data_IF_890892130374
#
_entry.id   IF_890892130374
#
_cell.length_a   1.000
_cell.length_b   1.000
_cell.length_c   1.000
_cell.angle_alpha   90.00
_cell.angle_beta   90.00
_cell.angle_gamma   90.00
#
_symmetry.space_group_name_H-M   'P 1'
#
loop_
_entity.id
_entity.type
_entity.pdbx_description
1 polymer ?
#
# COMPACT_ATOMS: atom_id res chain seq x y z
N UNK A 1 2.21 -4.56 18.44
CA UNK A 1 1.87 -4.70 17.13
C UNK A 1 1.36 -3.05 16.72
N UNK A 2 2.34 -3.27 16.08
CA UNK A 2 2.20 -1.65 15.10
C UNK A 2 1.73 -2.37 13.56
N UNK A 3 1.28 -1.79 12.83
CA UNK A 3 0.61 -1.93 11.34
C UNK A 3 -0.13 -0.86 10.85
N UNK A 4 0.07 -0.77 9.65
CA UNK A 4 -1.16 0.14 8.87
C UNK A 4 -2.41 0.03 9.22
N UNK A 5 -2.98 1.19 9.38
CA UNK A 5 -4.34 0.84 9.45
C UNK A 5 -5.48 0.12 8.64
N UNK A 6 -4.92 0.27 7.32
CA UNK A 6 -5.58 -0.92 6.96
C UNK A 6 -5.56 -2.73 6.90
N UNK A 7 -4.72 -3.29 8.23
CA UNK A 7 -4.11 -4.28 8.54
C UNK A 7 -4.54 -4.74 10.03
N UNK A 8 -4.82 -3.52 10.77
CA UNK A 8 -5.18 -3.67 12.06
C UNK A 8 -6.65 -5.08 12.16
N UNK A 9 -7.52 -5.15 11.43
CA UNK A 9 -8.40 -6.03 11.68
C UNK A 9 -8.36 -7.07 11.01
N UNK A 10 -6.93 -7.41 10.05
CA UNK A 10 -6.32 -8.57 9.03
C UNK A 10 -5.95 -8.96 10.36
N UNK A 11 -4.79 -8.26 10.72
CA UNK A 11 -4.11 -9.02 12.35
C UNK A 11 -5.24 -9.40 13.49
N UNK A 12 -6.13 -8.83 13.40
CA UNK A 12 -6.95 -9.16 14.29
C UNK A 12 -7.74 -10.61 14.19
N UNK A 13 -8.08 -10.84 12.91
CA UNK A 13 -8.23 -12.36 12.20
C UNK A 13 -7.25 -13.39 12.57
N UNK A 14 -6.41 -12.79 11.78
CA UNK A 14 -5.10 -13.65 11.90
C UNK A 14 -4.65 -14.45 13.21
N UNK A 15 -4.61 -13.54 14.57
CA UNK A 15 -4.73 -13.86 15.81
C UNK A 15 -6.12 -15.08 16.14
N UNK A 16 -6.78 -14.60 16.36
CA UNK A 16 -8.40 -15.28 16.40
C UNK A 16 -8.45 -16.89 15.13
N UNK A 17 -7.37 -17.08 14.13
CA UNK A 17 -7.55 -18.06 13.19
C UNK A 17 -6.65 -18.94 13.79
N UNK A 18 -5.60 -18.31 14.03
CA UNK A 18 -4.25 -19.19 14.77
C UNK A 18 -4.40 -19.74 16.07
N UNK A 19 -5.05 -18.68 17.10
CA UNK A 19 -5.68 -18.80 18.61
C UNK A 19 -6.89 -19.89 18.68
N UNK A 20 -6.70 -21.01 18.05
CA UNK A 20 -8.08 -21.44 18.27
C UNK A 20 -8.72 -22.13 19.14
N UNK A 21 -8.11 -21.96 20.02
CA UNK A 21 -8.84 -22.26 22.02
C UNK A 21 -9.06 -20.86 22.79
N UNK A 22 -10.31 -20.49 21.81
CA UNK A 22 -10.61 -19.16 22.62
C UNK A 22 -10.97 -17.84 22.05
N UNK A 23 -11.32 -17.17 23.45
CA UNK A 23 -11.02 -15.29 22.86
C UNK A 23 -9.92 -14.88 22.13
N UNK A 24 -9.60 -14.39 21.27
CA UNK A 24 -8.20 -14.28 21.06
C UNK A 24 -7.47 -13.36 21.90
N UNK A 25 -6.19 -13.59 22.47
CA UNK A 25 -5.60 -12.79 24.02
C UNK A 25 -5.09 -11.25 22.76
N UNK A 26 -5.99 -10.40 22.42
CA UNK A 26 -5.95 -9.51 21.39
C UNK A 26 -6.57 -8.05 21.77
N UNK A 27 -6.51 -7.09 21.67
CA UNK A 27 -6.93 -5.83 21.75
C UNK A 27 -6.43 -4.98 20.76
N UNK A 28 -7.29 -4.44 20.04
CA UNK A 28 -7.38 -3.39 18.76
C UNK A 28 -7.56 -1.82 19.51
N UNK A 29 -6.79 -1.01 18.98
CA UNK A 29 -7.00 0.37 19.83
C UNK A 29 -7.41 0.75 18.34
N UNK A 30 -8.37 1.73 18.96
CA UNK A 30 -9.97 2.40 17.81
C UNK A 30 -9.54 4.05 18.38
N UNK A 31 -9.59 3.93 19.52
CA UNK A 31 -9.85 5.27 20.29
C UNK A 31 -9.03 4.97 21.54
N UNK A 32 -8.73 6.31 22.56
CA UNK A 32 -8.28 6.51 23.56
C UNK A 32 -8.57 5.68 24.61
N UNK A 33 -9.90 5.23 25.06
CA UNK A 33 -10.39 4.52 25.77
C UNK A 33 -10.14 3.22 25.66
N UNK A 34 -9.80 2.47 24.61
CA UNK A 34 -9.49 1.34 24.10
C UNK A 34 -7.80 1.09 25.26
N UNK A 35 -6.69 1.83 25.23
CA UNK A 35 -5.63 1.78 25.69
C UNK A 35 -5.48 1.80 27.53
N UNK A 36 -6.63 2.55 27.62
CA UNK A 36 -7.19 2.30 29.34
C UNK A 36 -7.54 0.97 29.67
N UNK A 37 -8.20 0.36 28.69
CA UNK A 37 -8.93 -0.73 28.72
C UNK A 37 -7.83 -1.98 28.81
N UNK A 38 -7.00 -1.63 27.85
CA UNK A 38 -5.92 -3.34 27.67
C UNK A 38 -4.89 -2.70 28.92
N UNK A 39 -4.79 -1.54 29.76
CA UNK A 39 -3.92 -1.63 30.86
C UNK A 39 -4.49 -2.14 31.84
N UNK A 40 -6.01 -2.24 32.18
CA UNK A 40 -6.98 -2.98 33.19
C UNK A 40 -7.20 -4.43 32.96
N UNK A 41 -6.52 -4.94 31.65
CA UNK A 41 -6.84 -6.37 31.10
C UNK A 41 -5.83 -7.30 30.48
N UNK A 42 -4.75 -6.18 30.73
CA UNK A 42 -3.21 -7.06 29.74
C UNK A 42 -3.27 -8.52 30.41
N UNK A 43 -3.48 -9.00 31.73
CA UNK A 43 -3.31 -10.46 32.16
C UNK A 43 -4.15 -11.63 31.33
N UNK A 44 -5.27 -10.73 30.80
CA UNK A 44 -6.23 -11.41 29.90
C UNK A 44 -5.86 -11.61 28.31
N UNK A 45 -5.53 -9.96 27.89
CA UNK A 45 -5.11 -9.88 26.55
C UNK A 45 -4.07 -9.50 26.16
N UNK A 46 -2.71 -10.16 26.47
CA UNK A 46 -1.67 -9.37 26.32
C UNK A 46 -0.87 -8.89 25.68
N UNK A 47 -1.74 -8.91 24.08
CA UNK A 47 -1.48 -8.60 22.94
C UNK A 47 -2.61 -6.78 22.30
N UNK A 48 -1.56 -6.27 22.05
CA UNK A 48 -2.31 -4.85 21.84
C UNK A 48 -1.61 -4.48 20.47
N UNK A 49 -2.94 -4.79 19.31
CA UNK A 49 -2.96 -3.44 17.96
C UNK A 49 -3.11 -2.91 17.93
N UNK A 50 -2.28 -1.55 17.12
CA UNK A 50 -2.63 -0.69 17.20
C UNK A 50 -1.79 -0.12 15.76
N UNK A 51 -2.64 0.92 14.86
CA UNK A 51 -2.31 1.97 13.86
C UNK A 51 -0.95 2.57 14.23
N UNK A 52 0.37 2.96 12.90
CA UNK A 52 0.96 3.94 12.97
C UNK A 52 0.41 5.21 13.37
N UNK A 53 -0.98 5.44 12.88
CA UNK A 53 -1.07 7.11 12.75
C UNK A 53 -1.46 6.75 14.53
N UNK A 54 -2.45 5.98 15.15
CA UNK A 54 -3.26 5.89 16.25
C UNK A 54 -1.45 5.81 17.71
N UNK A 55 -1.11 5.05 17.36
CA UNK A 55 0.59 4.81 17.62
C UNK A 55 1.07 6.62 18.30
N UNK A 56 1.30 6.92 17.02
CA UNK A 56 1.74 8.76 17.22
C UNK A 56 1.13 9.49 18.02
N UNK A 57 -0.84 9.58 17.82
CA UNK A 57 -1.56 10.16 18.51
C UNK A 57 -1.65 10.11 19.65
N UNK A 58 -1.43 8.74 20.31
CA UNK A 58 -1.78 8.21 21.76
C UNK A 58 -0.39 7.95 22.19
N UNK A 59 1.09 8.60 21.91
CA UNK A 59 2.32 8.15 22.65
C UNK A 59 2.45 8.07 23.99
N UNK A 60 1.94 8.98 24.43
CA UNK A 60 2.05 9.36 26.03
C UNK A 60 1.83 8.55 26.97
N UNK A 61 0.37 7.84 26.46
CA UNK A 61 -0.53 6.58 27.43
C UNK A 61 -0.02 5.77 26.99
N UNK A 62 0.91 5.50 25.78
CA UNK A 62 1.51 4.35 25.49
C UNK A 62 2.74 4.33 26.26
N UNK A 63 4.07 4.98 26.43
CA UNK A 63 4.89 5.43 27.05
C UNK A 63 4.62 4.95 28.74
N UNK A 64 3.31 5.05 29.24
CA UNK A 64 2.72 5.13 30.72
C UNK A 64 2.90 3.40 30.64
N UNK A 65 2.85 2.50 29.55
CA UNK A 65 3.09 1.38 29.86
C UNK A 65 4.43 0.19 29.49
N UNK A 66 4.13 -0.66 30.03
CA UNK A 66 5.27 -1.33 29.98
C UNK A 66 4.84 -2.48 28.92
N UNK A 67 5.94 -2.52 27.51
CA UNK A 67 5.87 -3.52 26.55
C UNK A 67 7.26 -4.19 26.57
N UNK A 68 6.96 -5.75 26.28
CA UNK A 68 7.69 -6.39 26.23
C UNK A 68 8.78 -6.44 24.84
N UNK A 69 8.15 -6.41 23.99
CA UNK A 69 8.22 -6.69 22.59
C UNK A 69 7.47 -5.67 21.43
N UNK A 70 8.03 -5.04 20.62
CA UNK A 70 7.52 -4.19 19.88
C UNK A 70 8.13 -4.84 18.45
N UNK A 71 6.62 -5.11 17.86
CA UNK A 71 6.50 -5.90 16.26
C UNK A 71 5.92 -4.54 15.20
N UNK A 72 6.80 -3.92 14.43
CA UNK A 72 5.88 -3.22 13.53
C UNK A 72 5.66 -4.20 12.16
N UNK A 73 4.79 -4.17 11.72
CA UNK A 73 4.43 -4.63 10.20
C UNK A 73 4.67 -3.58 9.06
N UNK A 74 5.12 -4.03 7.82
CA UNK A 74 5.11 -2.94 6.83
C UNK A 74 6.86 -1.32 7.69
N UNK A 75 7.63 -1.85 7.80
CA UNK A 75 8.85 -1.49 8.72
C UNK A 75 9.23 -0.29 7.46
N UNK A 76 9.10 -0.55 6.52
CA UNK A 76 9.64 0.67 5.97
C UNK A 76 8.80 1.98 5.86
N UNK A 77 7.70 2.22 6.66
CA UNK A 77 7.35 3.38 7.56
C UNK A 77 8.43 4.17 8.31
N UNK A 78 9.56 3.84 8.73
CA UNK A 78 10.47 4.17 9.83
C UNK A 78 11.42 4.20 9.08
N UNK A 79 11.45 4.52 8.10
CA UNK A 79 12.72 4.78 7.21
C UNK A 79 13.26 6.04 7.23
N UNK A 80 12.49 6.94 8.02
CA UNK A 80 13.45 8.88 8.04
C UNK A 80 13.69 8.29 9.81
N UNK A 81 14.85 8.65 10.18
CA UNK A 81 15.59 8.62 11.39
C UNK A 81 14.84 9.36 12.31
N UNK A 82 14.88 10.69 11.48
CA UNK A 82 14.23 12.15 12.50
C UNK A 82 12.29 11.89 12.33
N UNK A 83 11.96 11.03 11.63
CA UNK A 83 10.31 11.06 11.58
C UNK A 83 9.86 10.79 13.25
N UNK A 84 8.56 11.61 12.97
CA UNK A 84 7.84 12.13 14.77
C UNK A 84 7.48 10.62 15.01
N UNK A 85 7.14 9.43 14.03
CA UNK A 85 6.42 8.22 14.08
C UNK A 85 7.75 7.60 15.10
N UNK A 86 9.17 7.61 14.64
CA UNK A 86 10.40 6.62 14.56
C UNK A 86 10.59 6.80 16.30
N UNK A 87 10.42 8.33 16.36
CA UNK A 87 10.87 9.10 17.94
C UNK A 87 9.96 8.58 18.86
N UNK A 88 8.46 8.50 18.49
CA UNK A 88 7.62 8.46 19.14
C UNK A 88 7.88 6.88 19.73
N UNK A 89 7.53 6.27 18.91
CA UNK A 89 7.92 4.40 19.11
C UNK A 89 9.41 4.15 19.91
N UNK A 90 10.74 5.43 19.56
CA UNK A 90 11.66 5.29 20.85
C UNK A 90 11.93 5.56 21.61
N UNK A 91 10.41 6.50 22.32
CA UNK A 91 10.41 6.50 23.56
C UNK A 91 9.82 5.77 24.06
N UNK A 92 9.05 5.26 24.13
CA UNK A 92 8.04 3.78 24.42
C UNK A 92 9.09 3.31 25.19
N UNK A 93 10.52 3.18 24.76
CA UNK A 93 11.56 1.79 25.62
C UNK A 93 11.73 0.52 25.62
N UNK A 94 11.15 0.03 24.53
CA UNK A 94 10.71 -1.17 24.54
C UNK A 94 11.77 -2.01 24.03
N UNK A 95 12.71 -2.82 24.60
CA UNK A 95 13.81 -3.77 24.50
C UNK A 95 14.08 -4.50 23.66
N UNK A 96 12.53 -5.50 22.67
CA UNK A 96 13.37 -6.17 22.08
C UNK A 96 12.08 -5.57 20.69
N UNK A 97 12.77 -5.43 19.59
CA UNK A 97 12.02 -4.99 18.19
C UNK A 97 12.04 -5.90 17.17
N UNK A 98 10.99 -6.01 16.50
CA UNK A 98 11.04 -7.00 15.56
C UNK A 98 10.37 -6.04 14.62
N UNK A 99 10.77 -5.67 13.33
CA UNK A 99 10.43 -5.39 11.83
C UNK A 99 10.44 -6.55 10.88
N UNK A 100 9.15 -6.27 10.28
CA UNK A 100 8.34 -7.24 8.65
C UNK A 100 8.02 -5.79 8.10
N UNK A 101 9.19 -6.13 7.08
CA UNK A 101 8.69 -5.37 5.96
C UNK A 101 9.10 -6.74 4.77
N UNK A 102 8.23 -6.18 3.52
CA UNK A 102 8.02 -7.14 2.19
C UNK A 102 9.17 -6.74 1.26
N UNK A 103 9.20 -5.66 1.49
CA UNK A 103 10.44 -4.81 0.25
C UNK A 103 11.72 -4.80 1.32
N UNK A 104 13.06 -4.92 1.58
CA UNK A 104 13.96 -4.92 1.25
C UNK A 104 14.47 -4.10 0.86
N UNK A 105 14.16 -2.66 1.45
CA UNK A 105 14.77 -1.49 0.73
C UNK A 105 15.51 -1.16 -0.36
N UNK A 106 14.72 -0.51 -1.35
CA UNK A 106 15.10 -0.64 -2.92
C UNK A 106 16.06 0.88 -2.23
N UNK A 107 17.77 0.69 -2.78
CA UNK A 107 18.12 1.57 -3.49
C UNK A 107 18.79 2.92 -2.25
N UNK A 108 18.05 3.05 -0.61
CA UNK A 108 18.77 3.77 -0.06
C UNK A 108 19.28 2.97 0.92
N UNK A 109 20.69 3.60 1.36
CA UNK A 109 21.52 3.08 2.45
C UNK A 109 21.24 3.57 3.98
N UNK A 110 21.15 5.21 3.33
CA UNK A 110 20.01 6.00 4.81
C UNK A 110 18.96 5.22 5.43
N UNK A 111 18.53 4.50 4.77
CA UNK A 111 16.65 4.22 4.97
C UNK A 111 17.01 2.85 5.66
N UNK A 112 18.27 2.01 4.95
CA UNK A 112 18.32 1.06 5.55
C UNK A 112 19.32 0.85 6.94
N UNK A 113 20.28 1.78 7.12
CA UNK A 113 21.15 2.37 8.33
C UNK A 113 19.99 2.94 9.59
N UNK A 114 18.77 3.58 8.81
CA UNK A 114 17.79 3.85 10.33
C UNK A 114 16.93 2.50 10.24
N UNK A 115 16.64 1.54 9.58
CA UNK A 115 16.10 0.06 10.28
C UNK A 115 16.55 -0.62 11.12
N UNK A 116 17.59 -0.70 10.70
CA UNK A 116 18.64 -1.84 11.03
C UNK A 116 18.80 -0.64 12.57
N UNK A 117 19.24 0.14 12.56
CA UNK A 117 20.12 1.35 14.29
C UNK A 117 18.44 1.43 14.68
N UNK A 118 16.76 1.00 13.91
CA UNK A 118 15.74 1.41 15.48
C UNK A 118 15.63 -0.62 15.22
N UNK A 119 16.28 -1.54 14.92
CA UNK A 119 15.94 -2.54 15.44
C UNK A 119 17.39 -3.30 16.81
N UNK A 120 18.45 -2.48 16.43
CA UNK A 120 19.48 -2.74 17.25
C UNK A 120 20.07 -1.20 17.08
N UNK A 121 19.61 -0.71 18.35
CA UNK A 121 20.43 0.52 18.39
C UNK A 121 21.79 1.05 19.01
N UNK A 122 22.15 1.76 18.91
CA UNK A 122 23.91 1.84 19.08
C UNK A 122 24.80 0.81 18.50
N UNK A 123 24.18 -0.07 17.73
CA UNK A 123 25.39 -1.17 17.41
C UNK A 123 25.83 -1.21 16.12
N UNK A 124 25.53 -0.03 15.32
CA UNK A 124 26.06 0.50 13.79
C UNK A 124 26.77 2.04 13.68
N UNK A 125 26.81 2.87 14.81
CA UNK A 125 27.65 3.28 15.19
C UNK A 125 27.10 5.03 14.16
N UNK A 126 27.55 5.51 14.09
CA UNK A 126 26.91 6.94 13.35
C UNK A 126 26.54 6.67 11.52
N UNK A 127 25.84 7.28 11.24
CA UNK A 127 25.06 6.97 9.72
C UNK A 127 26.61 6.55 9.28
N UNK A 128 27.34 8.21 9.03
CA UNK A 128 29.08 7.84 8.59
C UNK A 128 29.72 7.11 9.10
N UNK A 129 30.00 6.61 9.77
CA UNK A 129 30.65 4.97 10.25
C UNK A 129 30.03 3.92 9.35
N UNK A 130 28.81 4.04 9.32
CA UNK A 130 27.82 2.83 8.38
C UNK A 130 28.44 2.71 7.38
N UNK A 131 27.97 4.08 6.57
CA UNK A 131 28.40 4.39 5.42
C UNK A 131 29.81 3.94 4.84
N UNK A 132 30.61 4.34 5.89
CA UNK A 132 32.33 4.01 5.61
C UNK A 132 32.84 2.27 5.48
N UNK A 133 31.60 1.48 6.18
CA UNK A 133 32.07 0.22 6.67
C UNK A 133 31.01 -0.73 5.55
N UNK A 134 30.54 -0.15 4.67
CA UNK A 134 29.57 -0.12 3.53
C UNK A 134 30.48 -0.34 1.87
N UNK A 135 31.75 0.72 2.36
CA UNK A 135 32.48 0.58 1.79
C UNK A 135 33.42 -0.30 1.39
N UNK A 136 34.02 -0.77 2.73
CA UNK A 136 35.06 -2.00 2.88
C UNK A 136 34.53 -3.01 2.54
N UNK A 137 34.74 -3.98 1.76
CA UNK A 137 35.36 -5.05 1.56
C UNK A 137 35.17 -6.41 1.65
N UNK A 138 35.29 -5.81 3.61
CA UNK A 138 35.83 -6.90 4.47
C UNK A 138 35.20 -7.74 4.82
N UNK A 139 33.77 -7.98 4.82
CA UNK A 139 32.71 -8.54 4.88
C UNK A 139 32.12 -8.23 6.48
N UNK A 140 32.89 -7.81 6.97
CA UNK A 140 32.50 -7.36 8.66
C UNK A 140 30.80 -7.30 9.06
N UNK A 141 30.72 -5.94 7.97
CA UNK A 141 29.15 -5.35 8.23
C UNK A 141 28.07 -6.83 7.89
N UNK A 142 28.50 -7.56 6.97
CA UNK A 142 27.20 -8.75 6.58
C UNK A 142 27.30 -9.42 7.54
N UNK A 143 28.35 -9.63 8.57
CA UNK A 143 27.77 -10.72 9.20
C UNK A 143 26.99 -10.28 10.73
N UNK A 144 27.54 -9.01 10.84
CA UNK A 144 26.41 -8.39 11.77
C UNK A 144 24.70 -7.83 11.62
N UNK A 145 24.53 -7.87 10.16
CA UNK A 145 23.30 -7.57 9.37
C UNK A 145 23.01 -8.71 9.54
N UNK A 146 23.79 -9.51 9.13
CA UNK A 146 22.90 -11.29 9.07
C UNK A 146 22.40 -11.91 10.82
N UNK A 147 22.81 -11.20 11.37
CA UNK A 147 22.59 -11.95 12.53
C UNK A 147 21.04 -10.93 13.17
N UNK A 148 21.00 -10.08 12.65
CA UNK A 148 19.76 -9.06 12.75
C UNK A 148 18.58 -9.44 11.34
N UNK A 149 19.14 -9.27 10.27
CA UNK A 149 18.01 -9.60 9.44
C UNK A 149 18.13 -11.16 8.45
N UNK A 150 16.99 -11.44 8.52
CA UNK A 150 16.46 -12.55 7.82
C UNK A 150 15.67 -12.21 6.86
N UNK A 151 16.03 -12.80 5.45
CA UNK A 151 15.59 -12.54 4.27
C UNK A 151 15.39 -13.93 3.50
N UNK A 152 14.26 -14.36 2.91
CA UNK A 152 14.09 -15.37 2.56
C UNK A 152 13.73 -14.80 0.78
N UNK A 153 13.98 -15.50 -0.28
CA UNK A 153 13.70 -15.51 -1.32
C UNK A 153 12.43 -16.19 -2.05
N UNK A 154 11.43 -15.78 -2.74
CA UNK A 154 10.55 -16.44 -2.95
C UNK A 154 10.56 -17.83 -4.44
N UNK A 155 11.77 -18.05 -4.64
CA UNK A 155 12.72 -19.65 -5.22
C UNK A 155 12.87 -20.77 -3.83
N UNK A 156 12.67 -20.51 -2.64
CA UNK A 156 12.66 -21.16 -1.64
C UNK A 156 11.04 -21.85 -1.23
N UNK A 157 10.24 -20.81 -1.13
CA UNK A 157 8.79 -21.30 -1.37
C UNK A 157 8.79 -22.03 -2.78
N UNK A 158 9.35 -22.01 -3.95
CA UNK A 158 8.97 -22.37 -5.18
C UNK A 158 8.84 -24.18 -4.96
N UNK A 159 9.25 -24.81 -3.91
CA UNK A 159 9.07 -26.07 -3.95
C UNK A 159 7.85 -26.56 -3.38
N UNK A 160 7.16 -25.53 -2.67
CA UNK A 160 5.68 -25.79 -2.13
C UNK A 160 4.34 -24.89 -2.98
N UNK A 161 4.88 -24.56 -3.50
CA UNK A 161 3.84 -23.41 -3.97
C UNK A 161 3.95 -23.85 -6.00
N UNK A 162 2.89 -23.74 -6.61
CA UNK A 162 2.52 -23.88 -8.23
C UNK A 162 3.24 -22.71 -8.53
N UNK A 163 3.61 -23.10 -9.97
CA UNK A 163 4.94 -22.02 -10.93
C UNK A 163 3.50 -20.88 -11.09
N UNK A 164 4.24 -19.67 -10.40
CA UNK A 164 3.84 -18.68 -10.73
C UNK A 164 4.40 -17.52 -11.75
N UNK A 165 3.01 -17.50 -13.07
CA UNK A 165 3.45 -16.76 -14.41
C UNK A 165 3.26 -15.22 -14.36
N UNK A 166 3.70 -14.58 -14.62
CA UNK A 166 3.92 -13.03 -14.87
C UNK A 166 3.75 -12.50 -16.18
N UNK A 167 2.92 -11.87 -16.97
CA UNK A 167 2.75 -11.67 -17.76
C UNK A 167 2.39 -9.80 -17.90
N UNK A 168 3.17 -9.16 -18.08
CA UNK A 168 2.73 -7.70 -19.08
C UNK A 168 2.10 -7.64 -20.16
N UNK A 169 0.93 -6.95 -19.91
CA UNK A 169 0.43 -6.87 -21.24
C UNK A 169 0.18 -5.45 -21.53
N UNK A 170 0.39 -5.41 -22.76
CA UNK A 170 0.61 -3.84 -23.29
C UNK A 170 -0.89 -3.39 -24.01
N UNK A 171 -1.94 -2.91 -23.61
CA UNK A 171 -3.09 -2.42 -24.28
C UNK A 171 -2.74 -1.16 -24.76
N UNK A 172 -3.49 -1.64 -26.02
CA UNK A 172 -3.68 -0.14 -26.86
C UNK A 172 -4.38 0.97 -26.43
N UNK A 173 -4.27 2.36 -26.70
CA UNK A 173 -5.08 2.99 -25.97
C UNK A 173 -6.45 3.31 -26.71
N UNK A 174 -7.72 3.06 -26.39
CA UNK A 174 -9.05 3.48 -27.45
C UNK A 174 -8.69 4.72 -28.07
N UNK A 175 -9.57 5.29 -29.31
CA UNK A 175 -9.09 6.68 -29.89
C UNK A 175 -9.81 7.52 -29.18
N UNK A 176 -10.59 7.17 -28.46
CA UNK A 176 -10.82 8.86 -27.21
C UNK A 176 -9.76 9.28 -26.13
N UNK A 177 -8.72 7.69 -26.12
CA UNK A 177 -7.90 8.28 -24.79
C UNK A 177 -6.73 8.61 -25.39
N UNK A 178 -6.76 8.45 -26.83
CA UNK A 178 -5.69 8.95 -27.55
C UNK A 178 -5.22 10.11 -27.70
N UNK A 179 -7.02 10.96 -28.36
CA UNK A 179 -7.25 12.19 -28.21
C UNK A 179 -7.01 12.75 -26.88
N UNK A 180 -7.35 12.26 -25.73
CA UNK A 180 -7.70 13.03 -24.96
C UNK A 180 -5.88 13.25 -24.33
N UNK A 181 -5.22 11.90 -24.39
CA UNK A 181 -4.23 12.59 -23.77
C UNK A 181 -2.67 13.37 -24.67
N UNK A 182 -3.47 13.31 -26.33
CA UNK A 182 -3.12 14.06 -27.09
C UNK A 182 -3.21 15.82 -26.62
N UNK A 183 -4.86 16.50 -26.47
CA UNK A 183 -5.28 17.47 -25.47
C UNK A 183 -4.37 17.48 -24.41
N UNK A 184 -4.05 16.62 -23.43
CA UNK A 184 -3.69 16.70 -22.52
C UNK A 184 -2.47 17.67 -22.76
N UNK A 185 -1.16 16.51 -23.64
CA UNK A 185 -0.28 17.33 -23.76
C UNK A 185 0.07 18.13 -24.57
N UNK A 186 -0.75 18.95 -25.58
CA UNK A 186 -0.74 20.10 -26.20
C UNK A 186 -1.16 21.22 -25.69
N UNK A 187 -2.11 21.28 -25.00
CA UNK A 187 -3.11 22.63 -24.75
C UNK A 187 -3.13 22.64 -22.83
N UNK A 188 -2.59 21.94 -22.24
CA UNK A 188 -2.70 21.61 -20.88
C UNK A 188 -1.64 22.12 -20.27
N UNK A 189 -1.08 23.23 -19.79
CA UNK A 189 0.09 23.60 -19.05
C UNK A 189 -0.68 23.80 -17.40
N UNK A 190 0.06 22.98 -16.72
CA UNK A 190 0.38 22.85 -15.36
C UNK A 190 1.53 22.35 -14.43
N UNK A 191 1.20 22.39 -13.42
CA UNK A 191 2.23 21.35 -12.70
C UNK A 191 2.41 20.10 -13.09
N UNK A 192 3.75 19.16 -12.86
CA UNK A 192 3.52 18.11 -13.64
C UNK A 192 3.00 17.31 -12.97
N UNK A 193 2.65 16.90 -11.71
CA UNK A 193 1.90 16.66 -10.64
C UNK A 193 0.76 15.81 -11.08
N UNK A 194 -0.08 17.09 -11.21
CA UNK A 194 -1.61 17.37 -12.08
C UNK A 194 -1.32 16.67 -13.02
N UNK A 195 -0.85 16.86 -14.68
CA UNK A 195 -0.54 16.36 -15.54
C UNK A 195 -0.67 14.76 -15.36
N UNK A 196 0.26 14.32 -15.01
CA UNK A 196 0.77 13.07 -14.49
C UNK A 196 -0.66 12.60 -13.95
N UNK A 197 -1.56 12.59 -12.77
CA UNK A 197 -2.31 12.08 -12.30
C UNK A 197 -3.66 12.86 -13.76
N UNK A 198 -3.85 13.66 -14.10
CA UNK A 198 -5.02 13.76 -15.75
C UNK A 198 -4.28 12.32 -16.48
N UNK A 199 -3.33 12.34 -17.25
CA UNK A 199 -2.78 11.40 -18.14
C UNK A 199 -2.93 9.84 -17.36
N UNK A 200 -2.58 9.69 -15.97
CA UNK A 200 -3.05 8.49 -14.88
C UNK A 200 -4.46 8.15 -15.45
N UNK A 201 -5.43 9.03 -15.31
CA UNK A 201 -6.72 8.53 -14.66
C UNK A 201 -7.34 8.60 -16.54
N UNK A 202 -7.12 9.03 -17.30
CA UNK A 202 -7.64 9.31 -18.89
C UNK A 202 -7.20 7.21 -19.13
N UNK A 203 -5.82 6.82 -19.27
CA UNK A 203 -5.21 6.01 -19.05
C UNK A 203 -6.06 4.79 -18.48
N UNK A 204 -6.92 5.13 -17.49
CA UNK A 204 -7.36 4.44 -16.54
C UNK A 204 -8.84 4.11 -17.32
N UNK A 205 -9.38 5.13 -17.57
CA UNK A 205 -10.83 5.37 -17.85
C UNK A 205 -11.49 6.78 -18.12
N UNK A 206 -11.41 7.18 -19.69
CA UNK A 206 -11.90 8.43 -19.49
C UNK A 206 -13.17 9.06 -18.91
N UNK A 207 -13.64 8.33 -18.42
CA UNK A 207 -14.91 8.43 -16.96
C UNK A 207 -14.44 8.89 -15.93
N UNK A 208 -13.47 8.67 -15.68
CA UNK A 208 -12.43 9.27 -14.48
C UNK A 208 -12.03 10.86 -14.18
N UNK A 209 -11.30 10.90 -15.60
CA UNK A 209 -10.91 12.17 -15.98
C UNK A 209 -12.27 12.87 -16.05
N UNK A 210 -13.16 12.41 -16.80
CA UNK A 210 -14.27 13.57 -17.14
C UNK A 210 -14.99 13.85 -15.98
N UNK A 211 -15.30 12.91 -14.66
CA UNK A 211 -16.22 12.85 -13.45
C UNK A 211 -15.13 14.36 -12.87
N UNK A 212 -14.09 14.26 -13.06
CA UNK A 212 -13.07 15.04 -12.37
C UNK A 212 -13.70 16.50 -13.06
N UNK A 213 -13.37 16.55 -14.11
CA UNK A 213 -13.42 17.86 -14.70
C UNK A 213 -14.78 18.71 -14.50
N UNK A 214 -15.94 17.80 -14.65
CA UNK A 214 -17.22 18.08 -14.41
C UNK A 214 -17.24 18.79 -12.81
N UNK A 215 -16.83 17.87 -12.54
CA UNK A 215 -17.00 18.80 -10.45
C UNK A 215 -15.82 20.04 -10.30
N UNK A 216 -14.86 20.03 -11.19
CA UNK A 216 -14.32 21.49 -11.00
C UNK A 216 -14.92 22.64 -11.11
N UNK A 217 -14.10 24.11 -10.20
CA UNK A 217 -14.87 24.98 -10.38
C UNK A 217 -14.29 25.93 -11.72
N UNK A 218 -13.08 25.07 -11.98
CA UNK A 218 -12.46 25.13 -13.06
C UNK A 218 -12.42 24.81 -14.59
N UNK A 219 -13.61 24.96 -14.96
CA UNK A 219 -14.57 24.18 -16.16
C UNK A 219 -13.87 24.89 -17.28
N UNK A 220 -13.86 26.25 -17.31
CA UNK A 220 -13.27 26.98 -18.38
C UNK A 220 -11.67 26.53 -18.82
N UNK A 221 -11.00 26.18 -17.87
CA UNK A 221 -9.66 25.89 -17.98
C UNK A 221 -9.30 24.49 -18.84
N UNK A 222 -10.50 23.63 -18.82
CA UNK A 222 -10.54 22.43 -19.08
C UNK A 222 -11.50 22.09 -20.45
N UNK A 223 -12.19 23.49 -20.91
CA UNK A 223 -12.86 23.44 -22.35
C UNK A 223 -12.44 22.82 -23.29
N UNK A 224 -11.29 22.82 -23.78
CA UNK A 224 -10.41 21.86 -24.68
C UNK A 224 -10.53 20.30 -24.47
N UNK A 225 -10.29 19.81 -23.38
CA UNK A 225 -10.64 19.00 -22.85
C UNK A 225 -12.18 17.84 -22.79
N UNK A 226 -13.26 18.84 -22.87
CA UNK A 226 -14.43 18.52 -22.40
C UNK A 226 -14.80 18.88 -23.88
N UNK A 227 -14.36 19.14 -24.87
CA UNK A 227 -14.77 18.78 -26.23
C UNK A 227 -14.43 17.86 -26.95
N UNK A 228 -13.96 17.03 -26.42
CA UNK A 228 -13.22 15.93 -26.71
C UNK A 228 -14.45 14.51 -26.13
N UNK A 229 -15.25 15.23 -25.15
CA UNK A 229 -16.32 14.15 -24.74
C UNK A 229 -17.64 14.25 -25.92
N UNK A 230 -17.76 13.37 -26.11
CA UNK A 230 -19.43 13.36 -26.60
C UNK A 230 -20.53 14.42 -25.40
N UNK A 231 -21.32 14.71 -26.24
CA UNK A 231 -22.20 15.65 -25.17
C UNK A 231 -23.28 15.05 -24.44
N UNK A 232 -23.33 13.93 -24.83
CA UNK A 232 -24.14 12.82 -23.75
C UNK A 232 -23.71 12.17 -22.81
N UNK A 233 -22.08 11.97 -23.09
CA UNK A 233 -21.20 11.46 -22.25
C UNK A 233 -21.78 11.35 -20.29
N UNK A 234 -22.45 12.42 -19.78
CA UNK A 234 -22.49 12.74 -18.65
C UNK A 234 -23.70 11.62 -18.39
N UNK A 235 -24.70 11.79 -19.10
CA UNK A 235 -25.71 10.56 -18.97
C UNK A 235 -25.71 9.17 -19.49
N UNK A 236 -25.06 8.84 -20.47
CA UNK A 236 -24.20 7.69 -21.20
C UNK A 236 -24.31 6.59 -20.10
N UNK A 237 -24.69 5.68 -20.08
CA UNK A 237 -23.44 4.29 -19.28
C UNK A 237 -21.87 4.49 -19.62
N UNK A 238 -21.33 3.59 -18.84
CA UNK A 238 -19.58 3.86 -18.59
C UNK A 238 -19.38 2.44 -20.32
N UNK A 239 -19.01 3.04 -20.79
CA UNK A 239 -18.74 2.00 -22.34
C UNK A 239 -17.34 1.29 -22.38
N UNK A 240 -17.37 -0.15 -22.10
CA UNK A 240 -16.10 -0.35 -22.08
C UNK A 240 -14.95 -0.11 -23.16
N UNK A 241 -15.57 0.56 -24.50
CA UNK A 241 -14.93 0.81 -25.48
C UNK A 241 -13.81 2.20 -25.37
N UNK A 242 -14.28 2.56 -24.60
CA UNK A 242 -13.82 4.38 -23.74
C UNK A 242 -12.47 3.81 -23.62
N UNK A 243 -12.25 2.53 -23.18
CA UNK A 243 -11.04 2.10 -22.23
C UNK A 243 -10.04 0.91 -22.93
N UNK A 244 -9.23 1.47 -23.61
CA UNK A 244 -8.57 -0.12 -23.88
C UNK A 244 -7.97 -0.97 -23.20
N UNK A 245 -7.77 -0.62 -21.81
CA UNK A 245 -7.26 -1.63 -20.88
C UNK A 245 -8.36 -2.48 -20.27
N UNK A 246 -9.74 -1.62 -20.38
CA UNK A 246 -10.59 -2.26 -19.46
C UNK A 246 -11.22 -3.16 -20.56
N UNK A 247 -11.55 -2.89 -22.15
CA UNK A 247 -11.71 -3.96 -23.36
C UNK A 247 -10.80 -5.20 -22.94
N UNK A 248 -9.50 -5.22 -22.98
CA UNK A 248 -9.03 -6.71 -22.76
C UNK A 248 -9.13 -6.91 -21.26
N UNK A 249 -8.97 -6.43 -20.18
CA UNK A 249 -9.38 -7.23 -19.05
C UNK A 249 -10.66 -7.75 -18.77
N UNK A 250 -12.06 -7.20 -19.93
CA UNK A 250 -13.17 -7.80 -19.67
C UNK A 250 -13.49 -9.51 -20.60
N UNK A 251 -12.71 -9.12 -21.90
CA UNK A 251 -12.27 -10.27 -22.53
C UNK A 251 -11.81 -11.28 -21.79
N UNK A 252 -10.62 -10.83 -21.02
CA UNK A 252 -9.64 -12.01 -19.71
C UNK A 252 -10.33 -12.82 -19.01
N UNK A 253 -11.25 -11.67 -18.05
CA UNK A 253 -12.52 -11.84 -17.19
C UNK A 253 -13.50 -12.91 -17.53
N UNK A 254 -13.79 -13.14 -18.95
CA UNK A 254 -14.71 -13.49 -19.65
C UNK A 254 -14.38 -14.99 -19.98
N UNK A 255 -13.05 -15.42 -20.40
CA UNK A 255 -12.25 -16.48 -20.36
C UNK A 255 -12.03 -16.71 -18.90
N UNK A 256 -11.59 -16.68 -17.73
CA UNK A 256 -11.58 -16.87 -16.47
C UNK A 256 -12.57 -17.60 -16.22
N UNK A 257 -14.04 -17.01 -16.29
CA UNK A 257 -15.05 -17.05 -15.59
C UNK A 257 -15.28 -18.60 -16.47
N UNK A 258 -15.43 -18.82 -17.83
CA UNK A 258 -15.12 -20.33 -18.61
C UNK A 258 -14.36 -21.46 -18.32
N UNK A 259 -13.08 -21.01 -17.42
CA UNK A 259 -12.38 -21.82 -16.58
C UNK A 259 -12.97 -22.02 -15.19
N UNK A 260 -13.87 -21.75 -14.70
CA UNK A 260 -14.16 -21.65 -13.51
C UNK A 260 -13.19 -21.05 -12.29
N UNK A 261 -12.01 -19.57 -12.74
CA UNK A 261 -11.17 -19.36 -11.98
C UNK A 261 -11.66 -17.97 -11.51
N UNK A 262 -11.09 -18.15 -10.17
CA UNK A 262 -11.41 -16.78 -9.36
C UNK A 262 -10.27 -15.81 -9.69
N UNK A 263 -10.64 -14.53 -10.44
CA UNK A 263 -9.90 -12.97 -10.19
C UNK A 263 -9.78 -12.34 -9.15
N UNK A 264 -8.65 -11.99 -8.70
CA UNK A 264 -8.39 -10.52 -7.84
C UNK A 264 -7.97 -9.82 -8.84
N UNK A 265 -8.75 -8.64 -8.51
CA UNK A 265 -8.07 -7.13 -9.40
C UNK A 265 -7.95 -6.16 -8.40
N UNK A 266 -6.46 -5.67 -8.66
CA UNK A 266 -5.89 -4.64 -7.72
C UNK A 266 -5.91 -3.28 -8.72
N UNK A 267 -6.74 -2.12 -8.14
CA UNK A 267 -6.19 -1.30 -8.59
C UNK A 267 -6.60 -0.19 -7.96
N UNK A 268 -5.30 1.28 -7.96
CA UNK A 268 -5.25 2.11 -7.25
C UNK A 268 -6.14 3.44 -6.75
N UNK A 269 -6.81 3.57 -8.08
CA UNK A 269 -8.16 4.25 -8.11
C UNK A 269 -9.52 3.36 -7.92
N UNK A 270 -9.82 3.98 -6.76
CA UNK A 270 -11.63 3.12 -5.75
C UNK A 270 -12.51 3.98 -6.94
N UNK A 271 -12.39 4.68 -7.62
CA UNK A 271 -13.10 4.93 -8.88
C UNK A 271 -13.38 3.85 -10.09
N UNK A 272 -12.35 3.18 -9.74
CA UNK A 272 -12.48 2.15 -10.92
C UNK A 272 -13.58 1.48 -10.51
N UNK A 273 -12.98 0.91 -9.15
CA UNK A 273 -13.89 0.01 -8.60
C UNK A 273 -15.23 -0.08 -8.73
N UNK A 274 -16.14 1.21 -9.10
CA UNK A 274 -17.18 1.16 -9.46
C UNK A 274 -18.10 1.56 -10.89
N UNK A 275 -16.58 1.25 -11.54
CA UNK A 275 -17.31 0.86 -13.35
C UNK A 275 -17.40 -0.39 -13.34
N UNK A 276 -16.34 -1.10 -12.49
CA UNK A 276 -16.95 -2.87 -12.00
C UNK A 276 -18.48 -3.14 -11.57
N UNK A 277 -18.64 -2.55 -10.32
CA UNK A 277 -20.12 -2.61 -9.49
C UNK A 277 -21.64 -2.17 -10.67
N UNK A 278 -21.19 -1.49 -11.13
CA UNK A 278 -22.55 -1.40 -12.54
C UNK A 278 -22.77 -3.06 -12.99
N UNK A 279 -23.87 -2.96 -12.97
CA UNK A 279 -24.31 -4.40 -13.68
C UNK A 279 -23.60 -4.28 -14.95
N UNK A 280 -22.50 -5.63 -14.84
CA UNK A 280 -21.50 -5.73 -16.35
C UNK A 280 -23.08 -6.24 -17.36
N UNK A 281 -23.91 -5.64 -18.12
CA UNK A 281 -24.69 -5.65 -18.70
C UNK A 281 -24.33 -7.41 -19.00
N UNK A 282 -25.18 -8.54 -19.31
CA UNK A 282 -24.84 -10.15 -19.21
C UNK A 282 -24.29 -9.75 -20.52
N UNK A 283 -22.93 -10.41 -20.62
CA UNK A 283 -22.20 -10.99 -21.72
C UNK A 283 -22.80 -11.93 -22.09
N UNK A 284 -24.21 -12.45 -22.79
CA UNK A 284 -24.50 -12.95 -23.51
C UNK A 284 -24.00 -13.09 -24.58
N UNK A 285 -22.99 -14.26 -24.02
CA UNK A 285 -22.23 -14.57 -25.34
C UNK A 285 -23.34 -15.41 -26.00
N UNK A 286 -23.37 -15.50 -27.43
CA UNK A 286 -23.87 -15.86 -28.69
C UNK A 286 -22.68 -16.09 -29.13
#
# INVERSE_FOLDING_TARGET
LVVPSSLVDNWRSEFRKWFQMGRAPVMTVRRASDITTYVCSVSTYPYLIISYEMALRYREKLAAIHFDILVCDEGHRLKNVNGKLRQALDSLGVPRRLLLTGTPLQNDIEEFFSLLDFVRPNCFGTFTDFKSQCHREDGSLNMIISDCLLRRTSEINSVHLPVRNDYVLFCAPSDMQKKLLHEICEHISGEPLVLINMMRKAANHPAILFKQLSESNKCYEYSSLLSVFPQDYSSRPVRLSDSGKLSVLIEMMACFRQMGECVVIVSNFTKVCYIFRSPLPTLALH
#
